data_IF_022878907928
#
_entry.id   IF_022878907928
#
_cell.length_a   1.000
_cell.length_b   1.000
_cell.length_c   1.000
_cell.angle_alpha   90.00
_cell.angle_beta   90.00
_cell.angle_gamma   90.00
#
_symmetry.space_group_name_H-M   'P 1'
#
loop_
_entity.id
_entity.type
_entity.pdbx_description
1 polymer ?
#
# COMPACT_ATOMS: atom_id res chain seq x y z
N UNK A 1 11.11 4.44 -10.90
CA UNK A 1 9.57 4.47 -9.71
C UNK A 1 9.11 5.91 -10.02
N UNK A 2 7.99 5.86 -9.95
CA UNK A 2 7.33 6.97 -9.84
C UNK A 2 7.01 8.38 -8.46
N UNK A 3 7.22 9.05 -8.35
CA UNK A 3 6.76 9.35 -6.85
C UNK A 3 5.92 9.21 -6.11
N UNK A 4 4.98 9.24 -6.96
CA UNK A 4 3.74 8.45 -6.62
C UNK A 4 3.73 6.76 -5.78
N UNK A 5 4.37 6.25 -6.34
CA UNK A 5 4.95 5.14 -6.53
C UNK A 5 5.63 4.84 -5.08
N UNK A 6 6.27 6.21 -4.53
CA UNK A 6 7.36 5.66 -3.80
C UNK A 6 6.65 6.49 -2.42
N UNK A 7 4.95 7.06 -2.49
CA UNK A 7 4.64 7.75 -1.77
C UNK A 7 3.71 6.68 -1.04
N UNK A 8 3.42 5.47 -2.06
CA UNK A 8 2.44 4.72 -2.07
C UNK A 8 3.00 3.67 -1.23
N UNK A 9 4.58 3.09 -1.62
CA UNK A 9 4.95 1.87 -0.79
C UNK A 9 5.73 2.43 0.85
N UNK A 10 5.90 3.64 0.79
CA UNK A 10 5.98 4.14 2.19
C UNK A 10 4.93 3.94 3.33
N UNK A 11 3.92 4.86 2.53
CA UNK A 11 2.32 4.65 2.92
C UNK A 11 2.03 3.02 3.66
N UNK A 12 2.12 2.14 3.02
CA UNK A 12 1.79 1.25 3.11
C UNK A 12 2.54 0.13 4.09
N UNK A 13 4.16 0.42 4.01
CA UNK A 13 5.13 -0.05 4.81
C UNK A 13 4.58 0.31 6.55
N UNK A 14 4.60 1.37 6.23
CA UNK A 14 4.41 1.99 7.70
C UNK A 14 3.11 1.81 8.03
N UNK A 15 2.14 1.28 7.59
CA UNK A 15 0.60 1.15 7.74
C UNK A 15 0.63 -0.03 9.03
N UNK A 16 1.66 -0.69 9.18
CA UNK A 16 1.68 -2.10 9.93
C UNK A 16 3.02 -1.74 10.93
N UNK A 17 2.35 -1.60 12.18
CA UNK A 17 3.22 -2.31 13.49
C UNK A 17 4.05 -3.06 13.78
N UNK A 18 4.99 -3.73 13.13
CA UNK A 18 5.55 -4.73 14.04
C UNK A 18 7.07 -4.49 15.36
N UNK A 19 6.60 -5.38 15.95
CA UNK A 19 7.59 -5.79 17.49
C UNK A 19 8.99 -5.32 16.95
N UNK A 20 9.65 -4.76 17.76
CA UNK A 20 11.18 -4.79 17.73
C UNK A 20 11.93 -6.23 18.25
N UNK A 21 11.34 -7.32 17.54
CA UNK A 21 11.81 -8.93 17.81
C UNK A 21 12.37 -9.65 16.48
N UNK A 22 13.36 -10.37 17.12
CA UNK A 22 13.78 -11.14 15.47
C UNK A 22 12.84 -11.73 14.79
N UNK A 23 11.86 -11.81 15.45
CA UNK A 23 10.77 -12.73 14.05
C UNK A 23 9.54 -11.25 13.60
N UNK A 24 9.41 -10.04 14.58
CA UNK A 24 8.91 -8.73 13.92
C UNK A 24 8.96 -8.55 12.99
N UNK A 25 10.88 -8.20 13.38
CA UNK A 25 11.92 -8.00 11.91
C UNK A 25 12.05 -8.77 10.74
N UNK A 26 11.77 -9.96 10.88
CA UNK A 26 10.99 -10.94 9.67
C UNK A 26 10.15 -11.01 9.28
N UNK A 27 9.17 -10.55 10.08
CA UNK A 27 7.36 -10.27 9.17
C UNK A 27 7.59 -8.75 8.73
N UNK A 28 8.56 -7.76 9.23
CA UNK A 28 8.48 -6.67 8.49
C UNK A 28 9.01 -7.08 7.19
N UNK A 29 10.19 -7.78 7.10
CA UNK A 29 11.05 -8.02 5.71
C UNK A 29 10.04 -8.72 4.80
N UNK A 30 9.12 -9.12 5.13
CA UNK A 30 7.92 -9.77 4.46
C UNK A 30 6.95 -9.47 3.87
N UNK A 31 6.58 -8.33 4.93
CA UNK A 31 5.64 -7.22 4.46
C UNK A 31 6.03 -6.24 3.22
N UNK A 32 7.25 -5.78 3.46
CA UNK A 32 8.11 -4.69 2.68
C UNK A 32 8.19 -5.60 0.90
N UNK A 33 8.55 -6.42 0.80
CA UNK A 33 8.45 -6.98 0.07
C UNK A 33 7.12 -7.23 -0.43
N UNK A 34 6.34 -8.08 -0.12
CA UNK A 34 4.62 -8.13 -0.42
C UNK A 34 3.81 -6.12 -0.94
N UNK A 35 4.56 -5.76 -0.37
CA UNK A 35 4.79 -4.08 -0.35
C UNK A 35 5.02 -3.86 -1.91
N UNK A 36 6.31 -4.43 -2.11
CA UNK A 36 7.23 -4.30 -3.48
C UNK A 36 6.33 -5.33 -4.47
N UNK A 37 6.01 -5.90 -4.28
CA UNK A 37 5.24 -6.84 -5.57
C UNK A 37 3.75 -6.26 -6.11
N UNK A 38 3.24 -5.49 -5.06
CA UNK A 38 2.16 -4.77 -5.47
C UNK A 38 2.42 -3.19 -6.15
N UNK A 39 3.39 -2.87 -5.84
CA UNK A 39 3.67 -1.70 -6.52
C UNK A 39 4.49 -1.93 -7.69
N UNK A 40 4.91 -3.26 -7.91
CA UNK A 40 5.42 -3.56 -9.24
C UNK A 40 4.53 -4.34 -10.27
N UNK A 41 3.27 -4.82 -9.70
CA UNK A 41 2.20 -4.87 -10.56
C UNK A 41 2.11 -3.83 -11.85
N UNK A 42 2.39 -5.09 -12.95
CA UNK A 42 1.86 -4.23 -14.19
C UNK A 42 0.72 -4.12 -14.71
N UNK A 43 -0.76 -4.81 -14.46
CA UNK A 43 -1.32 -5.22 -14.44
C UNK A 43 -2.62 -4.95 -13.27
N UNK A 44 -4.24 -4.60 -13.55
CA UNK A 44 -5.10 -4.45 -12.36
C UNK A 44 -5.18 -6.16 -11.55
N UNK A 45 -5.00 -6.75 -12.87
CA UNK A 45 -5.28 -8.83 -12.54
C UNK A 45 -3.69 -9.12 -11.13
N UNK A 46 -2.66 -8.43 -11.94
CA UNK A 46 -1.74 -8.58 -10.88
C UNK A 46 -1.43 -7.96 -9.45
N UNK A 47 -2.39 -6.75 -9.33
CA UNK A 47 -2.17 -5.56 -8.63
C UNK A 47 -3.22 -6.10 -7.61
N UNK A 48 -4.51 -6.63 -8.41
CA UNK A 48 -5.31 -7.33 -7.01
C UNK A 48 -5.21 -8.73 -6.37
N UNK A 49 -4.14 -10.05 -7.32
CA UNK A 49 -3.73 -10.79 -6.79
C UNK A 49 -2.46 -10.49 -5.59
N UNK A 50 -1.79 -9.59 -6.07
CA UNK A 50 -0.43 -9.12 -4.92
C UNK A 50 -1.42 -8.65 -3.54
N UNK A 51 -2.21 -7.76 -3.82
CA UNK A 51 -3.31 -7.10 -2.66
C UNK A 51 -3.82 -8.25 -2.07
N UNK A 52 -4.60 -9.21 -2.16
CA UNK A 52 -5.50 -10.17 -1.98
C UNK A 52 -3.81 -11.19 -0.99
N UNK A 53 -2.91 -11.66 -1.50
CA UNK A 53 -1.69 -12.06 -0.86
C UNK A 53 -1.36 -11.24 0.47
N UNK A 54 -1.02 -10.12 0.03
CA UNK A 54 -0.64 -9.20 1.08
C UNK A 54 -1.91 -9.07 2.52
N UNK A 55 -3.33 -9.23 1.77
CA UNK A 55 -4.65 -8.79 3.16
C UNK A 55 -4.32 -10.49 3.73
N UNK A 56 -4.43 -11.58 3.02
CA UNK A 56 -4.15 -12.82 3.55
C UNK A 56 -2.75 -12.65 4.56
N UNK A 57 -1.89 -12.57 4.81
CA UNK A 57 -0.75 -12.69 5.54
C UNK A 57 -0.85 -11.70 6.43
N UNK A 58 -1.59 -10.24 6.20
CA UNK A 58 -2.04 -9.80 7.58
C UNK A 58 -2.79 -10.28 8.53
N UNK A 59 -3.87 -10.83 7.66
CA UNK A 59 -5.21 -11.92 8.68
C UNK A 59 -4.77 -12.97 9.04
N UNK A 60 -3.56 -13.63 8.89
CA UNK A 60 -2.80 -14.60 9.48
C UNK A 60 -2.15 -14.12 10.72
N UNK A 61 -1.25 -13.06 10.66
CA UNK A 61 -0.30 -12.51 11.72
C UNK A 61 -1.34 -12.01 12.66
N UNK A 62 -2.87 -11.21 12.24
CA UNK A 62 -3.90 -11.24 13.57
C UNK A 62 -4.43 -12.20 14.31
N UNK A 63 -4.76 -13.40 13.64
CA UNK A 63 -5.16 -14.65 13.83
C UNK A 63 -4.04 -15.63 14.85
N UNK A 64 -2.98 -15.08 14.91
CA UNK A 64 -1.89 -15.80 15.27
C UNK A 64 -1.48 -14.75 16.31
N UNK A 65 -2.42 -14.01 16.82
CA UNK A 65 -1.96 -12.63 17.65
C UNK A 65 -0.35 -12.10 17.77
N UNK A 66 0.21 -11.85 16.90
CA UNK A 66 1.85 -11.67 16.14
C UNK A 66 1.55 -9.58 16.07
N UNK A 67 0.23 -9.55 15.78
CA UNK A 67 -0.05 -8.40 14.87
C UNK A 67 -1.65 -8.05 16.02
N UNK A 68 -1.93 -6.72 16.53
CA UNK A 68 -3.13 -6.40 17.66
C UNK A 68 -3.88 -5.86 16.27
N UNK A 69 -5.00 -6.15 16.90
CA UNK A 69 -6.33 -5.73 15.53
C UNK A 69 -6.55 -4.44 15.75
N UNK A 70 -6.34 -3.13 14.53
CA UNK A 70 -6.46 -1.93 14.67
C UNK A 70 -7.99 -1.48 13.72
N UNK A 71 -8.56 -0.23 13.62
CA UNK A 71 -9.60 -0.46 12.67
C UNK A 71 -9.21 0.61 12.14
N UNK A 72 -8.18 1.47 12.78
CA UNK A 72 -7.51 2.65 11.90
C UNK A 72 -6.32 2.54 10.69
N UNK A 73 -5.60 1.27 11.56
CA UNK A 73 -4.83 0.66 10.44
C UNK A 73 -5.51 0.07 9.09
N UNK A 74 -6.65 -0.39 9.10
CA UNK A 74 -7.28 -1.36 8.37
C UNK A 74 -8.20 0.14 7.58
N UNK A 75 -8.07 1.32 7.71
CA UNK A 75 -9.13 1.93 7.06
C UNK A 75 -7.72 3.02 6.49
N UNK A 76 -6.60 2.74 6.82
CA UNK A 76 -5.66 3.52 6.07
C UNK A 76 -4.67 2.84 5.14
N UNK A 77 -5.00 1.14 5.50
CA UNK A 77 -4.63 0.42 3.77
C UNK A 77 -5.42 0.40 3.15
N UNK A 78 -7.03 0.36 3.10
CA UNK A 78 -7.81 0.40 2.35
C UNK A 78 -7.76 2.16 1.37
N UNK A 79 -7.78 2.81 2.42
CA UNK A 79 -7.54 3.81 1.76
C UNK A 79 -6.19 4.39 0.87
N UNK A 80 -4.96 3.66 1.33
CA UNK A 80 -3.82 3.84 0.43
C UNK A 80 -4.45 2.99 -1.00
N UNK A 81 -4.60 1.74 -1.05
CA UNK A 81 -5.32 0.81 -2.13
C UNK A 81 -5.65 1.24 -3.05
N UNK A 82 -7.00 1.96 -2.57
CA UNK A 82 -7.47 2.50 -3.40
C UNK A 82 -6.95 4.05 -4.19
N UNK A 83 -6.45 5.07 -3.26
CA UNK A 83 -5.58 5.95 -4.30
C UNK A 83 -4.81 5.25 -5.14
N UNK A 84 -3.97 4.31 -4.81
CA UNK A 84 -3.27 3.76 -5.98
C UNK A 84 -3.71 3.23 -7.12
N UNK A 85 -5.29 2.30 -6.73
CA UNK A 85 -5.99 1.92 -7.94
C UNK A 85 -6.50 3.17 -8.51
N UNK A 86 -7.00 4.31 -8.12
CA UNK A 86 -7.91 5.52 -8.88
C UNK A 86 -6.57 6.14 -9.71
N UNK A 87 -5.17 6.11 -9.17
CA UNK A 87 -4.02 7.17 -9.53
C UNK A 87 -3.77 6.37 -11.08
N UNK A 88 -3.87 4.73 -10.82
CA UNK A 88 -3.38 3.76 -12.29
C UNK A 88 -4.10 3.86 -13.46
N UNK A 89 -5.85 3.72 -13.08
CA UNK A 89 -7.03 3.50 -13.92
C UNK A 89 -7.29 4.59 -14.42
N UNK A 90 -7.01 6.06 -13.68
CA UNK A 90 -7.11 7.67 -14.41
C UNK A 90 -5.75 8.21 -14.31
N UNK A 91 -4.68 7.61 -15.08
CA UNK A 91 -3.31 8.47 -15.28
C UNK A 91 -3.44 10.03 -15.52
N UNK A 92 -4.67 10.42 -15.96
CA UNK A 92 -4.84 11.80 -16.34
C UNK A 92 -5.98 12.09 -15.71
N UNK A 93 -5.52 12.72 -14.92
CA UNK A 93 -6.44 13.87 -14.14
C UNK A 93 -5.64 15.16 -14.03
N UNK A 94 -5.58 15.95 -15.62
CA UNK A 94 -4.77 16.95 -15.66
C UNK A 94 -4.01 17.82 -14.33
N UNK A 95 -3.22 18.03 -13.39
CA UNK A 95 -2.69 19.28 -12.85
C UNK A 95 -2.36 20.59 -14.53
N UNK A 96 -3.61 20.92 -14.87
CA UNK A 96 -3.34 21.68 -16.21
C UNK A 96 -3.99 22.92 -14.74
N UNK A 97 -2.80 23.40 -13.91
CA UNK A 97 -2.79 24.81 -13.35
C UNK A 97 -2.85 25.51 -14.60
N UNK A 98 -3.50 25.58 -15.84
CA UNK A 98 -3.53 26.71 -16.14
C UNK A 98 -4.40 27.69 -15.53
N UNK A 99 -2.72 28.74 -15.37
CA UNK A 99 -3.32 29.64 -15.02
C UNK A 99 -3.87 30.87 -16.00
N UNK A 100 -5.15 30.87 -15.78
CA UNK A 100 -5.84 32.18 -16.41
C UNK A 100 -5.31 33.50 -16.63
N UNK A 101 -3.93 33.55 -17.52
CA UNK A 101 -3.86 35.21 -18.14
C UNK A 101 -5.28 35.97 -18.19
N UNK A 102 -4.86 36.94 -17.22
CA UNK A 102 -6.08 37.68 -17.89
C UNK A 102 -5.76 39.06 -18.67
N UNK A 103 -6.69 39.27 -18.97
CA UNK A 103 -6.32 40.28 -20.42
C UNK A 103 -5.64 41.81 -19.94
#
# INVERSE_FOLDING_TARGET
MSPQTIRFTRCLIDSIAFPATFQGNRQHGTWARLVGYIASAESLTEFDKATAYAEGYVHALVDSKQLDISVDRDVLIIATMDAWRCARTYPNTSTNLSYPGKP
#
